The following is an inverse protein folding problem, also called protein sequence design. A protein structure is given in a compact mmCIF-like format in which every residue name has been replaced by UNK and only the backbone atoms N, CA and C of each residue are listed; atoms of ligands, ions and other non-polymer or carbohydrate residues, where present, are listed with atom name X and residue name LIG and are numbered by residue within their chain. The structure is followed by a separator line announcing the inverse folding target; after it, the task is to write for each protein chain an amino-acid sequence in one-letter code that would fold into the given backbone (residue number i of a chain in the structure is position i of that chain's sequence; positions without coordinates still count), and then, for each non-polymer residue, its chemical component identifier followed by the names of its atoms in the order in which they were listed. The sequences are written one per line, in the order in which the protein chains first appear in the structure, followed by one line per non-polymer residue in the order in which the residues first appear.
data_IF_133806159249
#
_entry.id   IF_133806159249
#
_cell.length_a   1.000
_cell.length_b   1.000
_cell.length_c   1.000
_cell.angle_alpha   90.00
_cell.angle_beta   90.00
_cell.angle_gamma   90.00
#
_symmetry.space_group_name_H-M   'P 1'
#
loop_
_entity.id
_entity.type
_entity.pdbx_description
1 polymer ?
#
# COMPACT_ATOMS: atom_id res chain seq x y z
N UNK A 1 -85.75 -20.08 -2.63
CA UNK A 1 -85.66 -21.18 -1.89
C UNK A 1 -84.86 -21.19 -0.68
N UNK A 2 -85.06 -21.41 0.58
CA UNK A 2 -83.68 -20.97 1.36
C UNK A 2 -82.86 -21.86 2.58
N UNK A 3 -81.75 -21.81 3.17
CA UNK A 3 -81.39 -21.89 4.12
C UNK A 3 -79.47 -21.82 3.85
N UNK A 4 -79.19 -21.82 5.41
CA UNK A 4 -79.31 -21.31 6.49
C UNK A 4 -78.05 -20.30 6.77
N UNK A 5 -78.10 -19.25 7.69
CA UNK A 5 -77.12 -19.08 9.08
C UNK A 5 -75.90 -19.53 9.05
N UNK A 6 -74.78 -19.23 9.60
CA UNK A 6 -74.80 -17.61 10.62
C UNK A 6 -73.21 -17.43 11.46
N UNK A 7 -73.41 -16.43 12.11
CA UNK A 7 -72.23 -16.05 13.24
C UNK A 7 -70.71 -15.72 12.73
N UNK A 8 -70.62 -14.39 12.94
CA UNK A 8 -69.59 -14.01 13.52
C UNK A 8 -69.38 -14.34 15.11
N UNK A 9 -68.27 -14.27 15.77
CA UNK A 9 -67.59 -13.84 16.90
C UNK A 9 -65.84 -14.23 17.20
N UNK A 10 -65.09 -13.18 16.87
CA UNK A 10 -63.89 -12.23 17.57
C UNK A 10 -63.26 -13.02 18.42
N UNK A 11 -61.96 -11.89 18.39
CA UNK A 11 -60.88 -11.69 19.10
C UNK A 11 -60.04 -12.47 20.10
N UNK A 12 -58.97 -12.72 19.93
CA UNK A 12 -57.65 -13.01 20.89
C UNK A 12 -56.91 -13.89 21.02
N UNK A 13 -55.20 -13.75 20.56
CA UNK A 13 -53.60 -14.02 21.39
C UNK A 13 -53.37 -15.30 20.80
N UNK A 14 -52.16 -15.60 20.23
CA UNK A 14 -50.95 -14.77 20.56
C UNK A 14 -49.89 -15.72 19.85
N UNK A 15 -48.76 -14.81 19.06
CA UNK A 15 -47.35 -15.52 18.77
C UNK A 15 -47.33 -16.78 18.05
N UNK A 16 -46.10 -16.61 16.99
CA UNK A 16 -45.33 -15.37 16.51
C UNK A 16 -44.81 -16.86 15.31
N UNK A 17 -43.74 -15.94 14.81
CA UNK A 17 -42.51 -16.10 14.00
C UNK A 17 -42.29 -15.21 13.01
N UNK A 18 -42.00 -13.66 12.48
CA UNK A 18 -40.44 -13.51 12.14
C UNK A 18 -40.34 -13.14 11.05
N UNK A 19 -40.40 -11.80 10.44
CA UNK A 19 -39.71 -11.03 9.44
C UNK A 19 -38.73 -11.75 8.93
N UNK A 20 -38.38 -12.07 7.68
CA UNK A 20 -36.87 -11.99 7.06
C UNK A 20 -37.24 -10.54 6.93
N UNK A 21 -36.01 -9.67 7.67
CA UNK A 21 -36.00 -8.21 7.77
C UNK A 21 -34.49 -8.45 6.68
N UNK A 22 -34.02 -8.03 5.34
CA UNK A 22 -32.69 -7.90 5.33
C UNK A 22 -31.72 -7.04 6.20
N UNK A 23 -30.98 -7.84 6.09
CA UNK A 23 -29.72 -7.24 7.37
C UNK A 23 -28.40 -7.10 5.91
N UNK A 24 -28.45 -6.00 5.52
CA UNK A 24 -27.73 -5.63 4.79
C UNK A 24 -26.09 -5.15 5.71
N UNK A 25 -25.82 -6.37 5.98
CA UNK A 25 -23.75 -6.35 6.28
C UNK A 25 -23.48 -5.21 5.27
N UNK A 26 -23.22 -4.01 5.94
CA UNK A 26 -22.40 -3.13 5.71
C UNK A 26 -21.05 -3.68 6.18
N UNK A 27 -20.31 -4.32 5.87
CA UNK A 27 -18.64 -5.07 5.62
C UNK A 27 -18.27 -3.28 6.33
N UNK A 28 -18.05 -2.71 7.60
CA UNK A 28 -17.22 -1.88 8.30
C UNK A 28 -15.77 -2.63 8.17
N UNK A 29 -15.18 -2.48 7.82
CA UNK A 29 -13.62 -2.47 7.63
C UNK A 29 -13.42 -2.66 9.23
N UNK A 30 -12.91 -4.00 9.36
CA UNK A 30 -12.35 -4.29 10.21
C UNK A 30 -10.46 -3.12 10.22
N UNK A 31 -10.55 -2.23 10.51
CA UNK A 31 -10.64 -1.26 11.93
C UNK A 31 -9.61 -2.35 12.95
N UNK A 32 -8.55 -1.36 12.59
CA UNK A 32 -7.35 -0.96 13.58
C UNK A 32 -7.40 -2.20 14.88
N UNK A 33 -6.53 -2.84 15.33
CA UNK A 33 -7.40 -3.39 16.90
C UNK A 33 -7.52 -2.60 17.74
N UNK A 34 -9.14 -2.84 18.24
CA UNK A 34 -9.09 -1.91 19.43
C UNK A 34 -7.80 -1.48 20.58
N UNK A 35 -7.15 -2.04 20.82
CA UNK A 35 -5.97 -2.55 21.86
C UNK A 35 -4.79 -1.81 21.29
N UNK A 36 -4.93 -1.46 20.22
CA UNK A 36 -3.46 -0.99 19.07
C UNK A 36 -3.89 0.74 19.27
N UNK A 37 -5.09 1.42 18.85
CA UNK A 37 -5.75 2.44 18.57
C UNK A 37 -5.93 3.26 20.36
N UNK A 38 -5.93 2.03 21.02
CA UNK A 38 -6.18 2.46 22.53
C UNK A 38 -4.57 2.83 22.93
N UNK A 39 -3.85 2.24 22.36
CA UNK A 39 -2.07 2.24 22.16
C UNK A 39 -1.77 3.85 22.07
N UNK A 40 -2.45 3.90 20.82
CA UNK A 40 -1.89 5.13 20.26
C UNK A 40 -2.41 6.54 20.88
N UNK A 41 -3.66 6.17 21.73
CA UNK A 41 -4.36 7.10 22.13
C UNK A 41 -3.62 7.11 23.27
N UNK A 42 -4.14 6.65 24.04
CA UNK A 42 -2.37 6.31 25.39
C UNK A 42 -1.46 7.07 25.25
N UNK A 43 -0.80 7.18 24.60
CA UNK A 43 0.84 7.42 24.07
C UNK A 43 0.42 9.12 23.33
N UNK A 44 -0.56 9.67 23.18
CA UNK A 44 -0.97 10.69 22.43
C UNK A 44 -1.54 11.89 23.49
N UNK A 45 -2.38 10.72 24.74
CA UNK A 45 -2.52 11.35 25.40
C UNK A 45 -1.43 11.90 26.78
N UNK A 46 -0.60 10.91 26.65
CA UNK A 46 0.67 10.88 27.32
C UNK A 46 1.93 11.98 26.85
N UNK A 47 1.50 12.02 25.74
CA UNK A 47 2.39 12.90 24.85
C UNK A 47 1.94 14.28 25.19
N UNK A 48 0.89 14.53 25.68
CA UNK A 48 -0.35 15.88 25.50
C UNK A 48 0.67 16.66 27.30
N UNK A 49 0.53 15.34 28.22
CA UNK A 49 0.49 15.57 29.30
C UNK A 49 2.24 15.86 29.29
N UNK A 50 2.96 15.37 29.09
CA UNK A 50 4.64 15.43 29.15
C UNK A 50 4.46 16.94 28.37
N UNK A 51 3.96 17.50 27.07
CA UNK A 51 4.34 18.71 26.59
C UNK A 51 3.50 19.69 27.78
N UNK A 52 2.15 19.57 28.40
CA UNK A 52 1.71 20.84 28.90
C UNK A 52 2.57 20.70 30.35
N UNK A 53 3.02 20.17 31.18
CA UNK A 53 3.81 19.63 32.46
C UNK A 53 5.22 20.00 32.42
N UNK A 54 5.83 19.96 31.42
CA UNK A 54 7.41 19.67 31.29
C UNK A 54 8.00 20.51 30.47
N UNK A 55 7.69 20.38 29.09
CA UNK A 55 7.70 21.31 27.87
C UNK A 55 7.55 22.17 28.10
N UNK A 56 6.19 22.79 28.08
CA UNK A 56 5.97 24.13 27.81
C UNK A 56 6.48 25.70 29.03
N UNK A 57 6.94 24.59 30.17
CA UNK A 57 7.59 25.49 31.32
C UNK A 57 8.81 25.88 31.19
N UNK A 58 10.10 24.31 30.45
CA UNK A 58 11.06 24.80 30.67
C UNK A 58 11.50 26.24 28.99
N UNK A 59 10.25 25.69 28.05
CA UNK A 59 10.49 26.71 26.58
C UNK A 59 10.02 28.13 27.72
N UNK A 60 9.17 28.29 28.12
CA UNK A 60 9.10 29.78 28.67
C UNK A 60 9.77 30.38 29.63
N UNK A 61 10.45 29.26 30.08
CA UNK A 61 12.03 29.91 31.15
C UNK A 61 13.00 29.93 30.34
N UNK A 62 13.22 29.16 29.76
CA UNK A 62 14.83 29.21 28.58
C UNK A 62 14.42 30.12 27.26
N UNK A 63 13.57 29.91 26.50
CA UNK A 63 13.69 30.00 25.01
C UNK A 63 12.80 31.74 24.86
N UNK A 64 11.59 31.76 25.21
CA UNK A 64 10.78 32.84 24.66
C UNK A 64 11.19 34.00 24.77
N UNK A 65 12.01 34.27 26.12
CA UNK A 65 12.62 35.72 25.94
C UNK A 65 13.41 36.56 24.39
N UNK A 66 14.30 34.79 23.59
CA UNK A 66 14.56 35.88 22.25
C UNK A 66 13.72 35.05 21.41
N UNK A 67 12.76 33.99 21.52
CA UNK A 67 12.39 33.60 20.64
C UNK A 67 10.78 33.51 20.46
N UNK A 68 10.50 34.39 21.26
CA UNK A 68 8.74 34.81 21.15
C UNK A 68 8.41 36.38 20.82
N UNK A 69 7.06 36.30 20.50
CA UNK A 69 6.89 37.87 20.03
C UNK A 69 6.95 37.91 18.36
N UNK A 70 6.90 39.55 18.65
CA UNK A 70 7.04 39.68 16.66
C UNK A 70 8.11 40.08 16.11
N UNK A 71 9.22 39.75 17.18
CA UNK A 71 10.87 39.76 16.69
C UNK A 71 11.46 38.50 17.40
N UNK A 72 10.76 37.55 16.66
CA UNK A 72 11.70 35.98 17.09
C UNK A 72 12.77 36.21 16.38
N UNK A 73 14.35 35.26 16.93
CA UNK A 73 15.11 35.64 16.25
C UNK A 73 15.41 34.43 15.74
N UNK A 74 16.00 34.47 14.22
CA UNK A 74 16.32 33.57 13.10
C UNK A 74 14.86 32.95 12.32
N UNK A 75 13.46 34.04 13.00
CA UNK A 75 12.56 33.25 12.40
C UNK A 75 12.17 32.49 12.83
N UNK A 76 12.22 32.14 14.30
CA UNK A 76 11.73 31.00 15.08
C UNK A 76 10.77 31.41 16.29
N UNK A 77 9.40 31.28 16.12
CA UNK A 77 8.79 31.66 16.70
C UNK A 77 7.83 30.66 18.14
N UNK A 78 8.26 30.20 18.87
CA UNK A 78 8.13 28.72 19.94
C UNK A 78 6.84 29.17 20.70
N UNK A 79 6.57 30.50 20.42
CA UNK A 79 4.72 31.29 21.27
C UNK A 79 3.63 30.46 20.64
N UNK A 80 3.96 30.71 19.25
CA UNK A 80 3.31 30.08 18.19
C UNK A 80 3.50 28.86 18.13
N UNK A 81 4.58 28.01 18.53
CA UNK A 81 4.73 26.55 18.72
C UNK A 81 4.01 26.18 19.84
N UNK A 82 4.08 26.42 21.33
CA UNK A 82 3.45 26.61 22.57
C UNK A 82 1.94 26.38 22.21
N UNK A 83 1.19 26.90 21.41
CA UNK A 83 -0.36 27.00 20.59
C UNK A 83 -0.37 25.80 20.05
N UNK A 84 0.94 25.66 18.97
CA UNK A 84 -0.44 24.02 18.56
C UNK A 84 0.95 23.81 17.93
N UNK A 85 1.38 22.73 19.42
CA UNK A 85 2.85 22.00 19.04
C UNK A 85 2.98 20.96 18.10
N UNK A 86 1.71 20.38 17.73
CA UNK A 86 1.45 19.41 16.37
C UNK A 86 1.34 20.01 14.85
N UNK A 87 1.65 21.25 14.68
CA UNK A 87 2.00 21.47 13.73
C UNK A 87 3.12 21.34 12.69
N UNK A 88 2.86 21.33 11.53
CA UNK A 88 4.36 20.73 10.34
C UNK A 88 5.31 21.59 10.54
N UNK A 89 5.35 23.05 10.69
CA UNK A 89 6.24 23.92 11.13
C UNK A 89 7.15 23.73 12.49
N UNK A 90 5.87 23.67 13.53
CA UNK A 90 6.72 23.40 15.12
C UNK A 90 7.51 22.23 14.79
N UNK A 91 7.30 21.39 14.23
CA UNK A 91 8.08 19.96 14.28
C UNK A 91 9.31 20.26 13.66
N UNK A 92 9.88 21.38 13.15
CA UNK A 92 11.13 21.53 12.02
C UNK A 92 11.67 22.78 13.09
N UNK A 93 11.10 23.94 13.94
CA UNK A 93 11.43 23.90 14.90
C UNK A 93 11.75 23.50 16.27
N UNK A 94 11.38 22.20 16.82
CA UNK A 94 11.61 21.24 17.72
C UNK A 94 12.98 20.96 17.10
N UNK A 95 13.06 20.52 16.03
CA UNK A 95 14.19 19.44 15.45
C UNK A 95 15.55 20.54 15.52
N UNK A 96 15.35 21.74 15.35
CA UNK A 96 16.34 22.95 15.37
C UNK A 96 16.86 23.11 17.30
N UNK A 97 15.72 23.03 17.76
CA UNK A 97 15.60 23.45 19.27
C UNK A 97 16.51 21.98 19.89
N UNK A 98 16.00 21.24 19.56
CA UNK A 98 16.82 19.94 20.31
C UNK A 98 18.10 19.88 19.48
N UNK A 99 18.92 20.10 18.52
CA UNK A 99 19.89 20.12 18.28
C UNK A 99 21.02 21.49 18.83
N UNK A 100 20.15 22.25 18.80
CA UNK A 100 20.92 23.80 19.51
C UNK A 100 20.63 23.50 20.78
N UNK A 101 20.14 22.67 21.71
CA UNK A 101 20.39 22.26 23.26
C UNK A 101 21.40 21.53 23.29
N UNK A 102 21.31 20.41 22.67
CA UNK A 102 22.36 18.76 22.80
C UNK A 102 23.65 19.34 22.49
N UNK A 103 23.75 20.90 21.77
CA UNK A 103 25.07 21.06 21.20
C UNK A 103 25.65 22.16 22.44
N UNK A 104 24.53 23.01 23.55
CA UNK A 104 24.68 23.81 24.75
C UNK A 104 24.58 24.89 23.85
N UNK A 105 24.77 25.31 22.24
CA UNK A 105 24.47 26.91 21.51
C UNK A 105 23.04 27.64 22.16
N UNK A 106 22.17 26.90 22.66
CA UNK A 106 21.37 27.49 23.36
C UNK A 106 20.59 27.51 24.70
N UNK A 107 20.17 28.20 25.67
CA UNK A 107 20.28 29.63 25.48
C UNK A 107 22.05 29.51 25.18
N UNK A 108 22.32 31.19 24.59
CA UNK A 108 23.97 31.72 24.29
C UNK A 108 24.14 32.23 25.80
N UNK A 109 25.02 32.39 25.90
CA UNK A 109 26.32 32.60 27.10
C UNK A 109 25.93 34.06 27.34
N UNK A 110 25.04 35.18 27.04
CA UNK A 110 24.66 36.44 27.57
C UNK A 110 23.99 36.14 27.73
N UNK A 111 22.87 34.51 28.18
CA UNK A 111 21.73 34.65 29.02
C UNK A 111 21.32 34.62 30.17
N UNK A 112 19.98 35.34 30.73
CA UNK A 112 19.88 35.30 32.23
C UNK A 112 19.61 34.35 32.52
N UNK A 113 19.52 33.19 32.57
CA UNK A 113 19.34 31.63 32.92
C UNK A 113 19.69 30.65 31.62
N UNK A 114 20.18 29.82 32.27
CA UNK A 114 21.30 28.18 31.78
C UNK A 114 20.56 27.18 32.45
N UNK A 115 20.20 26.47 31.72
CA UNK A 115 19.68 25.03 32.04
C UNK A 115 20.51 23.86 32.42
N UNK A 116 20.31 23.40 33.38
CA UNK A 116 21.47 22.60 33.41
C UNK A 116 21.73 21.44 32.93
N UNK A 117 22.89 20.62 32.45
CA UNK A 117 22.62 19.53 31.45
C UNK A 117 21.94 17.98 31.47
N UNK A 118 21.41 17.75 33.24
CA UNK A 118 20.37 17.17 33.47
C UNK A 118 19.02 17.78 32.83
N UNK A 119 18.97 18.72 32.41
CA UNK A 119 17.36 19.60 32.38
C UNK A 119 17.43 19.37 30.62
N UNK A 120 18.62 19.76 30.28
CA UNK A 120 18.73 20.08 28.67
C UNK A 120 18.31 18.05 28.16
N UNK A 121 19.12 17.32 29.01
CA UNK A 121 18.93 15.93 28.43
C UNK A 121 17.05 15.39 28.78
N UNK A 122 16.65 16.07 29.85
CA UNK A 122 15.25 16.01 29.90
C UNK A 122 14.46 16.21 28.94
N UNK A 123 14.82 17.85 28.40
CA UNK A 123 14.16 18.58 27.00
C UNK A 123 14.19 17.50 25.96
N UNK A 124 15.29 17.20 26.09
CA UNK A 124 15.48 16.12 24.71
C UNK A 124 14.43 14.97 24.34
N UNK A 125 14.39 14.09 25.48
CA UNK A 125 13.42 13.36 25.51
C UNK A 125 12.04 13.36 25.32
N UNK A 126 11.92 14.46 26.17
CA UNK A 126 10.04 15.31 26.37
C UNK A 126 9.72 15.23 24.68
N UNK A 127 10.32 16.11 24.12
CA UNK A 127 10.19 16.05 22.65
C UNK A 127 10.25 15.01 21.63
N UNK A 128 11.31 14.25 21.94
CA UNK A 128 10.88 12.79 21.49
C UNK A 128 9.45 12.50 21.30
N UNK A 129 8.59 12.56 22.37
CA UNK A 129 7.24 12.41 22.46
C UNK A 129 6.20 13.50 21.80
N UNK A 130 7.01 14.64 21.27
CA UNK A 130 5.79 15.35 19.97
C UNK A 130 5.22 14.76 19.13
N UNK A 131 6.03 13.71 18.68
CA UNK A 131 5.86 13.13 17.63
C UNK A 131 4.17 12.71 17.36
N UNK A 132 4.19 12.55 18.75
CA UNK A 132 2.55 11.92 18.86
C UNK A 132 0.98 13.08 18.59
N UNK A 133 2.01 14.38 19.04
CA UNK A 133 1.20 15.41 18.78
C UNK A 133 0.50 15.63 17.41
N UNK A 134 1.69 15.73 16.68
CA UNK A 134 1.05 16.06 15.11
C UNK A 134 0.11 15.13 13.94
N UNK A 135 -0.37 15.55 13.60
CA UNK A 135 -1.77 15.26 13.03
C UNK A 135 -0.67 13.77 11.88
N UNK A 136 -1.57 12.32 11.96
CA UNK A 136 -0.98 11.80 11.30
C UNK A 136 -1.10 12.20 9.46
N UNK A 137 -0.17 12.51 8.59
CA UNK A 137 -0.27 12.95 7.18
C UNK A 137 0.34 12.19 6.35
N UNK A 138 0.85 11.36 6.02
CA UNK A 138 1.51 10.60 4.66
C UNK A 138 1.63 11.29 4.36
N UNK A 139 1.09 12.07 3.29
CA UNK A 139 0.89 12.97 2.28
C UNK A 139 0.02 12.09 0.87
N UNK A 140 -0.02 12.77 -0.15
CA UNK A 140 -0.81 12.20 -1.11
C UNK A 140 -0.27 10.54 -1.51
N UNK A 141 -1.76 10.05 -1.44
CA UNK A 141 -1.53 8.84 -2.23
C UNK A 141 -0.92 9.01 -4.02
N UNK A 142 0.13 7.74 -3.67
CA UNK A 142 0.60 7.39 -5.05
C UNK A 142 0.49 6.44 -5.26
N UNK A 143 0.35 5.55 -6.53
CA UNK A 143 0.90 4.42 -7.17
C UNK A 143 2.54 4.69 -7.29
N UNK A 144 2.81 3.57 -7.16
CA UNK A 144 4.35 3.79 -7.53
C UNK A 144 4.81 2.72 -8.22
N UNK A 145 5.53 3.12 -9.75
CA UNK A 145 6.31 2.00 -10.82
C UNK A 145 7.42 1.54 -9.91
N UNK A 146 7.34 0.27 -10.46
CA UNK A 146 8.61 -0.67 -10.65
C UNK A 146 9.69 -0.20 -10.93
N UNK A 147 10.83 0.14 -10.23
CA UNK A 147 11.57 0.25 -10.76
C UNK A 147 12.43 -0.78 -12.19
N UNK A 148 13.96 -0.26 -12.81
CA UNK A 148 14.18 -1.12 -13.90
C UNK A 148 14.71 -2.44 -13.36
N UNK A 149 15.64 -2.29 -12.14
CA UNK A 149 15.66 -3.54 -11.68
C UNK A 149 14.87 -4.63 -11.04
N UNK A 150 13.68 -4.01 -9.99
CA UNK A 150 12.73 -4.82 -9.65
C UNK A 150 11.66 -5.25 -10.86
N UNK A 151 11.60 -4.58 -11.96
CA UNK A 151 11.27 -5.07 -13.53
C UNK A 151 11.65 -6.29 -13.59
N UNK A 152 13.15 -6.08 -13.81
CA UNK A 152 13.75 -7.24 -14.40
C UNK A 152 13.82 -8.42 -13.53
N UNK A 153 13.74 -8.34 -12.39
CA UNK A 153 13.77 -9.11 -11.21
C UNK A 153 12.35 -10.10 -11.10
N UNK A 154 11.70 -9.01 -11.40
CA UNK A 154 10.11 -9.86 -11.20
C UNK A 154 9.83 -10.17 -12.77
N UNK A 155 10.10 -10.17 -13.86
CA UNK A 155 10.58 -11.07 -15.00
C UNK A 155 10.94 -12.38 -14.42
N UNK A 156 12.39 -12.34 -14.42
CA UNK A 156 12.88 -13.24 -13.63
C UNK A 156 12.35 -14.61 -12.86
N UNK A 157 11.74 -13.55 -12.01
CA UNK A 157 10.52 -14.70 -10.75
C UNK A 157 9.53 -15.36 -11.19
N UNK A 158 9.02 -14.47 -12.10
CA UNK A 158 7.60 -14.50 -12.83
C UNK A 158 7.84 -15.82 -13.76
N UNK A 159 8.86 -15.30 -14.46
CA UNK A 159 8.60 -15.47 -15.75
C UNK A 159 10.13 -16.79 -16.65
N UNK A 160 11.53 -16.64 -15.66
CA UNK A 160 12.43 -17.23 -15.57
C UNK A 160 13.29 -16.71 -16.89
N UNK A 161 12.97 -15.61 -17.28
CA UNK A 161 13.73 -14.55 -17.93
C UNK A 161 14.86 -14.10 -17.50
N UNK A 162 16.36 -13.62 -17.95
CA UNK A 162 17.22 -13.39 -17.87
C UNK A 162 16.57 -11.57 -17.08
N UNK A 163 16.93 -11.06 -16.25
CA UNK A 163 16.50 -9.27 -15.50
C UNK A 163 17.32 -8.27 -16.33
N UNK A 164 18.32 -8.59 -17.33
CA UNK A 164 19.50 -8.18 -18.14
C UNK A 164 18.23 -7.39 -19.44
N UNK A 165 16.81 -8.25 -19.24
CA UNK A 165 16.09 -7.98 -20.49
C UNK A 165 15.58 -6.24 -20.06
N UNK A 166 15.73 -5.99 -19.07
CA UNK A 166 15.47 -4.94 -18.60
C UNK A 166 16.27 -3.57 -19.22
N UNK A 167 17.30 -4.08 -19.29
CA UNK A 167 18.68 -2.62 -19.21
C UNK A 167 18.68 -1.64 -20.14
N UNK A 168 17.45 -2.02 -21.71
CA UNK A 168 17.03 -0.82 -22.27
C UNK A 168 15.94 0.07 -21.98
N UNK A 169 15.88 -0.18 -20.43
CA UNK A 169 14.50 1.32 -20.17
C UNK A 169 15.70 1.89 -19.44
N UNK A 170 14.85 3.43 -19.63
CA UNK A 170 16.17 4.05 -19.02
C UNK A 170 16.56 4.22 -17.03
N UNK A 171 17.58 4.76 -17.26
CA UNK A 171 17.36 4.62 -15.18
C UNK A 171 17.11 5.92 -14.16
N UNK A 172 16.74 5.46 -13.23
CA UNK A 172 15.73 6.41 -12.41
C UNK A 172 16.59 7.46 -11.92
N UNK A 173 16.22 8.32 -12.12
CA UNK A 173 16.43 9.75 -11.69
C UNK A 173 16.36 9.92 -10.04
N UNK A 174 17.41 9.28 -9.31
CA UNK A 174 17.69 9.81 -8.07
C UNK A 174 17.08 11.02 -7.22
N UNK A 175 16.62 11.15 -6.42
CA UNK A 175 15.84 12.53 -5.86
C UNK A 175 14.76 13.34 -6.00
N UNK A 176 14.14 12.94 -7.03
CA UNK A 176 12.62 13.28 -7.51
C UNK A 176 11.63 12.60 -6.79
N UNK A 177 11.92 11.25 -5.97
CA UNK A 177 10.74 10.34 -5.94
C UNK A 177 10.94 9.23 -6.70
N UNK A 178 9.73 8.04 -6.97
CA UNK A 178 8.91 7.45 -7.66
C UNK A 178 8.79 8.20 -8.30
N UNK A 179 9.24 8.18 -10.54
CA UNK A 179 8.86 8.42 -10.98
C UNK A 179 7.51 7.62 -11.27
N UNK A 180 6.16 7.78 -11.59
CA UNK A 180 5.18 7.65 -11.46
C UNK A 180 4.50 8.17 -12.74
N UNK A 181 4.64 8.37 -14.04
CA UNK A 181 4.37 8.83 -15.52
C UNK A 181 4.97 7.91 -16.18
N UNK A 182 4.53 7.76 -17.11
CA UNK A 182 4.60 6.69 -18.81
C UNK A 182 4.63 7.95 -19.65
N UNK A 183 5.75 8.26 -20.19
CA UNK A 183 5.99 8.84 -21.23
C UNK A 183 5.80 7.86 -22.51
N UNK A 184 5.04 8.05 -23.79
CA UNK A 184 4.84 7.64 -25.08
C UNK A 184 6.55 6.80 -25.31
N UNK A 185 7.33 7.11 -25.42
CA UNK A 185 8.75 6.15 -25.35
C UNK A 185 8.79 5.37 -24.68
N UNK A 186 8.72 5.16 -23.27
CA UNK A 186 8.43 4.16 -22.58
C UNK A 186 7.46 3.24 -22.60
N UNK A 187 6.84 4.03 -23.17
CA UNK A 187 5.00 2.52 -23.80
C UNK A 187 5.74 1.94 -24.40
N UNK A 188 6.23 2.25 -25.85
CA UNK A 188 6.85 1.60 -26.69
C UNK A 188 7.68 0.69 -26.31
N UNK A 189 8.56 0.27 -25.18
CA UNK A 189 9.70 0.47 -24.71
C UNK A 189 9.05 -0.94 -23.95
N UNK A 190 8.24 -0.94 -23.15
CA UNK A 190 7.56 -1.54 -22.22
C UNK A 190 6.92 -2.68 -23.33
N UNK A 191 6.28 -2.48 -24.35
CA UNK A 191 5.48 -3.06 -25.08
C UNK A 191 6.85 -4.21 -26.06
N UNK A 192 8.21 -3.62 -26.42
CA UNK A 192 9.01 -3.81 -26.62
C UNK A 192 9.55 -5.68 -26.20
N UNK A 193 9.80 -5.03 -24.89
CA UNK A 193 10.47 -5.92 -23.55
C UNK A 193 8.94 -7.34 -23.87
N UNK A 194 7.83 -6.10 -23.31
CA UNK A 194 6.62 -7.64 -23.46
C UNK A 194 6.78 -8.72 -25.20
N UNK A 195 6.98 -8.31 -25.89
CA UNK A 195 7.63 -9.14 -26.89
C UNK A 195 8.41 -10.34 -26.92
N UNK A 196 9.26 -9.34 -26.54
CA UNK A 196 10.54 -10.80 -26.53
C UNK A 196 10.61 -10.95 -24.88
N UNK A 197 9.90 -10.84 -23.68
CA UNK A 197 9.45 -12.06 -22.80
C UNK A 197 8.93 -12.93 -23.66
N UNK A 198 7.45 -12.79 -24.40
CA UNK A 198 6.42 -13.33 -24.87
C UNK A 198 7.28 -14.33 -25.74
N UNK A 199 8.26 -14.15 -26.26
CA UNK A 199 8.83 -14.51 -27.28
C UNK A 199 10.16 -15.69 -26.72
N UNK A 200 10.82 -15.28 -25.75
CA UNK A 200 11.28 -16.13 -24.71
C UNK A 200 10.56 -17.70 -23.83
N UNK A 201 9.42 -16.72 -23.32
CA UNK A 201 8.33 -17.75 -22.75
C UNK A 201 7.67 -18.76 -23.13
N UNK A 202 7.36 -18.78 -24.90
CA UNK A 202 6.70 -18.96 -25.15
C UNK A 202 7.05 -19.79 -26.54
N UNK A 203 6.57 -21.33 -26.63
CA UNK A 203 7.08 -21.58 -27.50
C UNK A 203 6.80 -21.55 -29.27
N UNK A 204 7.51 -21.42 -30.32
CA UNK A 204 6.42 -21.05 -31.50
C UNK A 204 5.56 -22.38 -31.77
N UNK A 205 4.80 -21.91 -32.76
CA UNK A 205 3.75 -22.52 -33.03
C UNK A 205 4.18 -24.13 -33.27
N UNK A 206 3.59 -25.87 -32.90
CA UNK A 206 4.31 -26.50 -33.55
C UNK A 206 5.36 -26.94 -32.99
N UNK A 207 6.09 -26.79 -31.93
CA UNK A 207 7.61 -26.52 -31.06
C UNK A 207 6.86 -27.09 -29.94
N UNK A 208 7.90 -28.24 -29.24
CA UNK A 208 7.23 -28.47 -27.41
C UNK A 208 7.41 -27.04 -26.70
N UNK A 209 6.60 -27.32 -26.09
CA UNK A 209 6.07 -26.43 -24.94
C UNK A 209 7.54 -26.18 -23.98
N UNK A 210 8.20 -24.93 -23.57
CA UNK A 210 8.70 -24.30 -22.79
C UNK A 210 8.30 -25.50 -21.63
N UNK A 211 9.65 -24.93 -20.19
CA UNK A 211 9.30 -25.50 -19.06
C UNK A 211 8.16 -24.41 -17.86
N UNK A 212 8.60 -23.26 -18.50
CA UNK A 212 7.62 -22.30 -18.19
C UNK A 212 6.38 -21.82 -18.75
N UNK A 213 6.36 -22.44 -20.28
CA UNK A 213 4.70 -22.05 -20.75
C UNK A 213 4.11 -23.21 -20.12
N UNK A 214 4.58 -24.36 -20.05
CA UNK A 214 3.87 -25.18 -19.70
C UNK A 214 3.24 -25.36 -17.98
N UNK A 215 4.34 -24.52 -17.26
CA UNK A 215 4.13 -23.57 -15.97
C UNK A 215 2.70 -22.43 -16.10
N UNK A 216 2.74 -21.79 -16.78
CA UNK A 216 1.85 -21.26 -17.05
C UNK A 216 0.83 -21.32 -17.64
N UNK A 217 0.32 -21.52 -18.76
CA UNK A 217 -0.51 -21.98 -19.18
C UNK A 217 -1.22 -23.40 -19.64
N UNK A 218 -0.75 -24.15 -18.40
CA UNK A 218 -0.98 -25.49 -18.27
C UNK A 218 -1.18 -26.62 -19.98
N UNK A 219 -2.01 -27.35 -19.50
CA UNK A 219 -2.39 -28.34 -20.78
C UNK A 219 -3.28 -27.28 -21.72
N UNK A 220 -3.24 -27.55 -23.25
CA UNK A 220 -4.31 -27.05 -24.16
C UNK A 220 -5.44 -28.53 -23.70
N UNK A 221 -6.80 -27.50 -23.48
CA UNK A 221 -7.67 -28.63 -23.51
C UNK A 221 -8.29 -29.05 -24.47
N UNK A 222 -8.49 -30.52 -25.16
CA UNK A 222 -8.89 -31.15 -26.21
C UNK A 222 -9.94 -30.59 -26.66
N UNK A 223 -11.14 -30.18 -26.14
CA UNK A 223 -12.30 -29.93 -26.84
C UNK A 223 -12.46 -28.08 -26.68
N UNK A 224 -13.00 -27.87 -27.92
CA UNK A 224 -12.90 -26.24 -27.92
C UNK A 224 -13.40 -25.74 -27.28
N UNK A 225 -14.88 -26.13 -26.64
CA UNK A 225 -15.72 -25.69 -25.66
C UNK A 225 -15.55 -24.91 -24.16
N UNK A 226 -14.45 -26.24 -23.98
CA UNK A 226 -13.72 -25.65 -23.01
C UNK A 226 -12.60 -24.62 -22.84
N UNK A 227 -12.18 -23.93 -24.13
CA UNK A 227 -11.21 -23.34 -24.01
C UNK A 227 -11.36 -21.99 -23.17
N UNK A 228 -12.33 -21.20 -23.48
CA UNK A 228 -12.87 -20.03 -22.74
C UNK A 228 -12.81 -20.03 -20.88
N UNK A 229 -13.68 -21.01 -20.55
CA UNK A 229 -13.47 -21.22 -19.42
C UNK A 229 -11.24 -21.83 -18.38
N UNK A 230 -10.94 -22.92 -19.39
CA UNK A 230 -9.50 -22.61 -19.11
C UNK A 230 -8.69 -21.69 -19.51
N UNK A 231 -8.98 -20.55 -20.31
CA UNK A 231 -8.48 -19.51 -20.70
C UNK A 231 -8.76 -18.61 -19.29
N UNK A 232 -9.63 -18.36 -18.89
CA UNK A 232 -10.21 -17.72 -18.05
C UNK A 232 -9.38 -18.29 -16.45
N UNK A 233 -9.17 -19.72 -16.25
CA UNK A 233 -8.15 -19.89 -15.23
C UNK A 233 -6.61 -19.44 -15.17
N UNK A 234 -5.98 -19.65 -16.28
CA UNK A 234 -4.67 -19.76 -17.06
C UNK A 234 -4.55 -17.28 -16.67
N UNK A 235 -5.59 -17.50 -17.13
CA UNK A 235 -5.41 -15.30 -16.95
C UNK A 235 -5.69 -14.81 -15.38
N UNK A 236 -6.33 -15.38 -14.66
CA UNK A 236 -6.60 -15.52 -12.72
C UNK A 236 -5.25 -15.94 -12.34
N UNK A 237 -4.15 -16.53 -13.12
CA UNK A 237 -3.22 -16.87 -12.19
C UNK A 237 -2.18 -16.34 -12.42
N UNK A 238 -2.22 -15.98 -13.90
CA UNK A 238 -1.32 -14.93 -14.22
C UNK A 238 -1.48 -13.38 -13.68
N UNK A 239 -2.64 -13.06 -13.68
CA UNK A 239 -3.03 -11.89 -13.13
C UNK A 239 -2.35 -11.48 -11.46
N UNK A 240 -2.69 -13.05 -11.04
CA UNK A 240 -2.55 -12.84 -9.68
C UNK A 240 -1.12 -12.77 -9.09
N UNK A 241 -0.09 -13.32 -9.97
CA UNK A 241 1.19 -13.46 -9.63
C UNK A 241 1.71 -11.96 -10.13
N UNK A 242 1.39 -11.57 -11.49
CA UNK A 242 2.10 -10.47 -12.37
C UNK A 242 1.00 -8.94 -11.66
N UNK A 243 -0.30 -9.04 -10.58
CA UNK A 243 -0.43 -7.87 -9.85
C UNK A 243 -0.45 -8.16 -8.95
N UNK A 244 0.39 -9.21 -8.09
CA UNK A 244 0.58 -9.25 -7.08
C UNK A 244 -0.59 -9.24 -5.83
N UNK A 245 -1.46 -9.15 -6.33
CA UNK A 245 -3.32 -9.50 -5.47
C UNK A 245 -4.20 -10.03 -6.48
N UNK A 246 -5.06 -10.61 -5.93
CA UNK A 246 -5.78 -11.50 -6.54
C UNK A 246 -6.96 -10.34 -7.74
N UNK A 247 -6.57 -10.64 -8.82
CA UNK A 247 -7.44 -9.67 -9.85
C UNK A 247 -9.00 -9.60 -9.76
N UNK A 248 -9.73 -8.62 -10.22
CA UNK A 248 -10.70 -8.17 -10.15
C UNK A 248 -11.65 -8.87 -11.19
N UNK A 249 -12.64 -9.46 -11.32
CA UNK A 249 -13.38 -9.52 -12.35
C UNK A 249 -13.30 -8.76 -13.56
N UNK A 250 -13.44 -7.86 -13.75
CA UNK A 250 -13.38 -6.46 -15.05
C UNK A 250 -12.12 -6.76 -15.68
N UNK A 251 -10.67 -6.99 -14.50
CA UNK A 251 -9.68 -6.91 -14.64
C UNK A 251 -9.48 -8.37 -15.67
N UNK A 252 -10.08 -9.55 -15.27
CA UNK A 252 -10.13 -10.54 -15.74
C UNK A 252 -10.67 -10.53 -17.57
N UNK A 253 -12.28 -10.06 -17.46
CA UNK A 253 -12.74 -9.70 -18.31
C UNK A 253 -12.07 -8.97 -19.51
N UNK A 254 -11.05 -7.94 -19.53
CA UNK A 254 -10.28 -7.72 -20.56
C UNK A 254 -9.41 -8.22 -20.56
N UNK A 255 -9.05 -9.13 -19.82
CA UNK A 255 -7.55 -9.76 -20.65
C UNK A 255 -8.32 -11.18 -21.46
N UNK A 256 -9.54 -11.72 -20.71
CA UNK A 256 -10.52 -12.35 -21.72
C UNK A 256 -11.16 -12.14 -23.38
N UNK A 257 -10.95 -10.52 -23.66
CA UNK A 257 -11.01 -9.63 -24.40
C UNK A 257 -10.04 -9.89 -25.36
N UNK A 258 -8.63 -9.75 -25.02
CA UNK A 258 -7.75 -9.77 -25.78
C UNK A 258 -7.39 -11.35 -26.02
N UNK A 259 -7.75 -12.46 -25.18
CA UNK A 259 -7.45 -13.28 -25.55
C UNK A 259 -8.91 -13.83 -27.01
N UNK A 260 -9.92 -13.59 -26.90
CA UNK A 260 -11.10 -13.79 -27.70
C UNK A 260 -10.69 -13.03 -28.98
N UNK A 261 -10.06 -11.28 -29.08
CA UNK A 261 -9.78 -10.18 -30.34
C UNK A 261 -8.52 -11.80 -30.77
N UNK A 262 -7.57 -12.12 -30.34
CA UNK A 262 -6.39 -13.25 -31.17
C UNK A 262 -7.00 -14.33 -31.48
N UNK A 263 -7.91 -15.01 -31.05
CA UNK A 263 -8.96 -15.86 -32.02
C UNK A 263 -9.54 -15.57 -33.07
N UNK A 264 -10.03 -14.66 -33.33
CA UNK A 264 -10.70 -13.36 -34.22
C UNK A 264 -9.98 -13.11 -35.63
N UNK A 265 -8.41 -13.24 -35.21
CA UNK A 265 -7.64 -12.72 -36.12
C UNK A 265 -6.60 -13.74 -36.06
N UNK A 266 -7.39 -15.47 -36.04
CA UNK A 266 -7.20 -16.57 -36.62
C UNK A 266 -5.50 -17.20 -35.50
N UNK A 267 -5.59 -16.63 -34.49
CA UNK A 267 -4.07 -17.56 -33.81
C UNK A 267 -4.91 -18.52 -33.30
N UNK A 268 -4.01 -19.07 -32.65
CA UNK A 268 -4.32 -20.69 -31.96
C UNK A 268 -4.48 -20.12 -30.56
N UNK A 269 -4.95 -21.60 -29.75
CA UNK A 269 -5.04 -21.38 -28.38
C UNK A 269 -4.02 -20.95 -27.94
N UNK A 270 -2.85 -21.33 -28.04
CA UNK A 270 -1.68 -20.96 -27.34
C UNK A 270 -1.15 -19.44 -27.73
N UNK A 271 -1.14 -18.89 -29.30
CA UNK A 271 -0.61 -17.50 -29.22
C UNK A 271 -1.97 -16.98 -28.83
N UNK A 272 -2.85 -16.94 -28.48
CA UNK A 272 -3.94 -16.56 -28.01
C UNK A 272 -4.01 -16.31 -26.59
N UNK A 273 -3.40 -17.30 -25.83
CA UNK A 273 -2.93 -17.09 -24.42
C UNK A 273 -1.45 -16.19 -24.49
N UNK A 274 -0.96 -16.23 -25.64
CA UNK A 274 0.80 -15.29 -25.42
C UNK A 274 -0.07 -13.85 -25.29
N UNK A 275 -1.22 -13.66 -26.31
CA UNK A 275 -1.26 -12.21 -26.39
C UNK A 275 -2.00 -11.63 -25.21
N UNK A 276 -2.71 -12.81 -24.49
CA UNK A 276 -2.97 -12.52 -23.12
C UNK A 276 -2.17 -12.11 -22.12
N UNK A 277 -1.00 -13.04 -22.15
CA UNK A 277 0.16 -12.66 -21.55
C UNK A 277 1.33 -10.71 -21.41
N UNK A 278 1.03 -10.86 -22.80
CA UNK A 278 1.64 -9.68 -23.52
C UNK A 278 0.69 -8.57 -23.14
N UNK A 279 -0.25 -8.90 -22.47
CA UNK A 279 -1.52 -7.79 -21.96
C UNK A 279 -0.83 -7.41 -20.50
N UNK A 280 -1.14 -8.73 -19.96
CA UNK A 280 -0.16 -8.88 -18.91
C UNK A 280 0.77 -7.35 -18.36
N UNK A 281 2.37 -7.83 -18.88
CA UNK A 281 3.15 -7.24 -18.77
C UNK A 281 3.41 -5.80 -19.40
N UNK A 282 2.04 -5.28 -20.11
CA UNK A 282 2.22 -3.46 -20.35
C UNK A 282 0.87 -3.27 -19.57
N UNK A 283 0.04 -3.82 -18.56
CA UNK A 283 -0.79 -3.55 -17.67
C UNK A 283 0.24 -2.81 -16.26
N UNK A 284 -1.02 -1.61 -16.34
CA UNK A 284 -0.54 -0.50 -15.19
C UNK A 284 -0.35 -1.63 -13.89
N UNK A 285 -1.24 -2.40 -13.97
CA UNK A 285 -1.15 -3.22 -12.60
C UNK A 285 0.45 -4.19 -12.71
N UNK A 286 0.32 -4.52 -13.66
CA UNK A 286 2.19 -4.98 -13.66
C UNK A 286 3.23 -4.12 -13.29
N UNK A 287 2.99 -2.54 -14.27
CA UNK A 287 3.84 -2.29 -13.60
C UNK A 287 3.96 -1.05 -12.96
N UNK A 288 3.17 -0.79 -11.75
CA UNK A 288 2.79 -0.23 -10.60
C UNK A 288 2.60 -1.20 -9.49
N UNK A 289 2.96 -0.87 -8.20
CA UNK A 289 1.74 -1.06 -7.39
C UNK A 289 1.09 -0.46 -7.13
N UNK A 290 -0.21 -1.04 -7.09
CA UNK A 290 -1.72 -0.57 -7.51
C UNK A 290 -2.28 -1.06 -6.18
N UNK A 291 -2.98 -0.39 -5.69
CA UNK A 291 -4.15 -0.89 -4.53
C UNK A 291 -4.96 -2.30 -5.07
N UNK A 292 -5.68 -3.15 -4.26
CA UNK A 292 -6.69 -4.18 -4.30
C UNK A 292 -8.15 -3.57 -4.53
N UNK A 293 -7.88 -2.34 -3.98
CA UNK A 293 -9.56 -1.69 -4.37
C UNK A 293 -9.12 -0.19 -5.01
N UNK A 294 -10.53 0.59 -5.48
CA UNK A 294 -10.37 1.52 -5.85
C UNK A 294 -10.24 2.84 -4.73
N UNK A 295 -9.38 3.76 -4.92
CA UNK A 295 -9.37 4.84 -3.76
C UNK A 295 -9.96 5.57 -4.24
N UNK A 296 -11.19 6.00 -3.29
CA UNK A 296 -12.04 7.22 -3.23
C UNK A 296 -11.20 8.51 -3.39
N UNK A 297 -11.66 9.49 -4.47
CA UNK A 297 -10.52 11.01 -4.54
C UNK A 297 -10.96 11.54 -3.30
N UNK A 298 -11.99 11.73 -2.40
CA UNK A 298 -12.34 12.30 -1.26
C UNK A 298 -11.80 11.87 -0.02
N UNK A 299 -10.83 10.74 -0.02
CA UNK A 299 -10.37 10.35 1.20
C UNK A 299 -8.82 10.96 1.28
N UNK A 300 -8.57 11.84 2.57
CA UNK A 300 -7.27 12.60 2.63
C UNK A 300 -6.23 11.92 2.93
N UNK A 301 -6.55 10.46 3.59
CA UNK A 301 -5.45 9.18 4.37
C UNK A 301 -5.85 8.04 3.29
N UNK A 302 -5.14 7.46 2.76
CA UNK A 302 -5.32 6.48 2.22
C UNK A 302 -4.48 5.35 3.02
N UNK A 303 -5.16 4.32 3.49
CA UNK A 303 -4.80 3.21 4.07
C UNK A 303 -3.71 2.07 3.35
N UNK A 304 -2.97 2.01 3.68
CA UNK A 304 -2.17 0.58 2.62
C UNK A 304 -3.05 -0.66 2.77
N UNK A 305 -3.47 -1.69 1.83
CA UNK A 305 -4.15 -2.68 2.25
C UNK A 305 -2.77 -3.96 2.21
N UNK A 306 -3.47 -5.06 2.83
CA UNK A 306 -1.99 -6.44 2.81
C UNK A 306 -1.13 -6.36 1.51
N UNK A 307 -1.68 -6.46 0.31
CA UNK A 307 -1.46 -6.98 -0.51
C UNK A 307 -0.09 -5.96 -1.22
N UNK A 308 -0.44 -4.47 -1.49
CA UNK A 308 0.97 -3.40 -0.59
C UNK A 308 2.03 -3.71 0.14
N UNK A 309 1.05 -3.65 1.17
CA UNK A 309 2.27 -3.87 1.88
C UNK A 309 3.06 -4.56 2.15
N UNK A 310 2.79 -6.38 1.48
CA UNK A 310 3.45 -7.24 1.13
C UNK A 310 4.40 -7.12 -0.16
N UNK A 311 4.19 -6.32 -1.00
CA UNK A 311 4.50 -5.89 -2.34
C UNK A 311 5.78 -4.46 -1.79
N UNK A 312 5.29 -3.93 -1.35
CA UNK A 312 6.18 -2.62 -0.96
C UNK A 312 7.87 -3.42 0.23
N UNK A 313 7.13 -4.11 1.21
CA UNK A 313 8.35 -4.67 2.22
C UNK A 313 9.07 -5.76 1.03
N UNK A 314 8.39 -6.58 0.20
CA UNK A 314 9.51 -7.37 -0.65
C UNK A 314 10.25 -6.75 -1.28
N UNK A 315 9.63 -5.79 -2.38
CA UNK A 315 10.52 -4.80 -3.17
C UNK A 315 11.62 -3.92 -2.32
N UNK A 316 11.39 -3.55 -1.13
CA UNK A 316 11.99 -2.35 -0.29
C UNK A 316 13.51 -3.89 -0.03
N UNK A 317 12.91 -4.80 0.25
CA UNK A 317 14.33 -5.89 1.21
C UNK A 317 14.75 -6.56 -0.08
N UNK A 318 14.54 -6.84 -1.28
CA UNK A 318 14.30 -7.75 -2.41
C UNK A 318 14.72 -7.02 -3.53
N UNK A 319 14.18 -6.33 -4.07
CA UNK A 319 13.73 -5.68 -5.02
C UNK A 319 13.31 -6.67 -6.18
N UNK A 320 12.51 -7.52 -5.54
CA UNK A 320 11.69 -8.82 -6.38
C UNK A 320 10.45 -8.93 -5.84
N UNK A 321 9.46 -9.86 -6.34
CA UNK A 321 7.67 -9.43 -6.08
C UNK A 321 7.79 -10.83 -4.54
N UNK A 322 6.58 -10.46 -4.20
CA UNK A 322 6.35 -11.25 -2.56
C UNK A 322 6.26 -12.58 -2.79
N UNK A 323 7.20 -13.29 -2.29
CA UNK A 323 6.63 -14.88 -2.25
C UNK A 323 5.51 -15.37 -1.42
N UNK A 324 5.47 -16.50 -1.98
CA UNK A 324 4.25 -17.43 -1.62
C UNK A 324 3.84 -17.33 -0.30
N UNK A 325 4.41 -17.11 0.54
CA UNK A 325 4.16 -17.10 2.30
C UNK A 325 3.93 -15.46 2.30
N UNK A 326 4.11 -14.70 1.90
CA UNK A 326 3.94 -13.23 2.39
C UNK A 326 2.46 -12.97 1.59
N UNK A 327 2.52 -13.36 0.26
CA UNK A 327 1.47 -13.03 -0.52
C UNK A 327 -0.16 -14.27 0.39
N UNK A 328 0.37 -15.34 0.45
CA UNK A 328 -0.92 -16.43 1.35
C UNK A 328 -0.93 -15.02 2.54
N UNK A 329 0.07 -14.32 3.60
CA UNK A 329 -0.43 -13.81 4.49
C UNK A 329 -1.47 -12.69 4.15
N UNK A 330 -0.85 -11.80 3.22
CA UNK A 330 -1.93 -10.67 2.33
C UNK A 330 -3.14 -11.08 2.11
N UNK A 331 -3.59 -12.44 1.71
CA UNK A 331 -4.98 -13.25 1.21
C UNK A 331 -5.72 -13.41 2.50
N UNK A 332 -4.69 -13.40 3.68
CA UNK A 332 -5.65 -13.45 4.75
C UNK A 332 -5.91 -12.35 5.82
N UNK A 333 -5.71 -10.99 5.29
CA UNK A 333 -6.13 -10.10 5.95
C UNK A 333 -4.73 -10.06 7.14
N UNK A 334 -4.09 -10.16 7.22
CA UNK A 334 -2.77 -10.75 8.52
C UNK A 334 -1.74 -9.80 8.63
N UNK A 335 -1.30 -8.90 7.62
CA UNK A 335 -0.14 -8.49 7.32
C UNK A 335 0.34 -7.30 7.72
N UNK A 336 -0.82 -6.44 8.43
CA UNK A 336 -0.89 -5.60 8.72
C UNK A 336 -0.88 -5.52 10.61
N UNK A 337 -0.74 -6.19 10.92
CA UNK A 337 -0.47 -6.47 12.68
C UNK A 337 0.91 -6.42 13.03
N UNK A 338 1.03 -5.35 13.72
CA UNK A 338 2.34 -5.60 13.55
C UNK A 338 3.79 -6.92 14.20
N UNK A 339 3.01 -7.65 14.43
CA UNK A 339 3.86 -8.94 15.73
C UNK A 339 4.19 -9.70 14.26
N UNK A 340 2.93 -9.85 13.26
CA UNK A 340 3.43 -10.33 12.10
C UNK A 340 4.09 -9.72 11.45
N UNK A 341 3.99 -8.32 10.56
CA UNK A 341 4.73 -7.82 10.31
C UNK A 341 6.00 -7.61 10.82
N UNK A 342 6.56 -7.97 11.87
CA UNK A 342 8.02 -7.65 12.75
C UNK A 342 8.59 -9.08 12.48
N UNK A 343 7.79 -10.05 11.94
CA UNK A 343 7.92 -11.56 12.29
C UNK A 343 8.23 -11.98 10.73
N UNK A 344 7.86 -11.16 9.44
CA UNK A 344 8.20 -10.93 8.29
C UNK A 344 9.42 -10.18 7.83
N UNK A 345 9.23 -9.32 8.02
CA UNK A 345 10.74 -8.55 8.12
C UNK A 345 12.02 -8.88 8.61
N UNK A 346 12.20 -10.04 9.75
CA UNK A 346 12.88 -10.79 10.22
C UNK A 346 13.15 -12.23 9.60
N UNK A 347 12.50 -12.30 8.45
CA UNK A 347 12.36 -13.37 8.43
C UNK A 347 12.61 -12.84 6.24
N UNK A 348 12.99 -11.82 5.86
CA UNK A 348 13.09 -11.76 4.83
C UNK A 348 14.67 -11.36 4.73
N UNK A 349 15.13 -10.13 5.74
CA UNK A 349 16.45 -10.23 6.04
C UNK A 349 16.94 -11.19 6.44
N UNK A 350 17.16 -12.31 6.68
CA UNK A 350 17.76 -13.87 6.97
C UNK A 350 17.93 -14.42 5.81
N UNK A 351 17.06 -14.27 4.44
CA UNK A 351 17.33 -14.93 3.52
C UNK A 351 17.52 -13.47 1.96
N UNK A 352 18.47 -12.67 2.12
CA UNK A 352 18.05 -11.70 1.48
C UNK A 352 18.65 -11.93 -0.08
#
# INVERSE_FOLDING_TARGET
MPSHCSHRISLLRVAALACVLSCSLVLKGEGETDAQRKGEEDLRAEAKKTFEEKVEPFVKEYCTRCHGGGRAKANVNLEVDLKAPGRGVAFVHWKKAVANVKVHDMPPEDAAKQPSDEERQQFIEWIDQLKYLSPVNPGPFVIRRLSTTEYGNTLHDLYGVDPSIADPLPEEVLGEGYLNSISPMQSELFLDLANRVVEQVVAPEGKRATAVQRRLFGKKPRKEEAYQEAAREVARNLARDAYRRPPTEAELDVLMDVFGLAQTEGLDYTASLAMMLKAVLISPQFLFITPSTEISAEQEIVPLDDHQLASRLSYLLWASPPDAKLSTLADQGKLHHPKMLRTQIKRLLKNP
#
